data_IF_188708983891
#
_entry.id   IF_188708983891
#
_cell.length_a   1.000
_cell.length_b   1.000
_cell.length_c   1.000
_cell.angle_alpha   90.00
_cell.angle_beta   90.00
_cell.angle_gamma   90.00
#
_symmetry.space_group_name_H-M   'P 1'
#
loop_
_entity.id
_entity.type
_entity.pdbx_description
1 polymer ?
#
# COMPACT_ATOMS: atom_id res chain seq x y z
N UNK A 1 -12.66 -19.25 14.01
CA UNK A 1 -12.42 -18.65 13.23
C UNK A 1 -13.82 -18.19 12.56
N UNK A 2 -13.43 -16.61 11.91
CA UNK A 2 -14.23 -16.05 11.35
C UNK A 2 -13.87 -15.98 9.48
N UNK A 3 -14.88 -16.15 8.60
CA UNK A 3 -14.26 -16.01 7.06
C UNK A 3 -15.78 -14.59 6.46
N UNK A 4 -15.11 -14.27 5.85
CA UNK A 4 -16.09 -12.87 5.00
C UNK A 4 -15.47 -13.12 3.46
N UNK A 5 -16.13 -12.73 2.27
CA UNK A 5 -15.62 -12.47 1.29
C UNK A 5 -15.49 -10.97 0.96
N UNK A 6 -14.32 -10.70 0.38
CA UNK A 6 -13.87 -9.59 -0.10
C UNK A 6 -14.25 -9.68 -1.22
N UNK A 7 -14.25 -8.30 -1.75
CA UNK A 7 -14.63 -7.53 -3.46
C UNK A 7 -13.42 -7.66 -4.28
N UNK A 8 -12.37 -7.92 -3.44
CA UNK A 8 -10.68 -8.24 -4.18
C UNK A 8 -11.01 -9.43 -4.65
N UNK A 9 -12.77 -10.70 -4.61
CA UNK A 9 -12.25 -12.40 -5.23
C UNK A 9 -11.69 -12.99 -4.39
N UNK A 10 -11.08 -12.50 -2.80
CA UNK A 10 -10.89 -13.69 -1.73
C UNK A 10 -11.43 -13.73 -0.47
N UNK A 11 -11.62 -15.30 -0.36
CA UNK A 11 -12.04 -15.51 1.42
C UNK A 11 -11.32 -15.36 2.47
N UNK A 12 -11.42 -13.91 3.24
CA UNK A 12 -10.34 -13.99 4.17
C UNK A 12 -11.13 -14.55 5.50
N UNK A 13 -10.07 -15.38 5.41
CA UNK A 13 -10.23 -16.23 7.17
C UNK A 13 -10.14 -15.14 8.32
N UNK A 14 -10.21 -14.88 9.26
CA UNK A 14 -10.27 -13.94 10.43
C UNK A 14 -9.28 -15.40 11.31
N UNK A 15 -8.39 -15.72 12.02
CA UNK A 15 -7.49 -16.11 12.51
C UNK A 15 -6.93 -15.65 13.91
N UNK A 16 -7.06 -16.03 14.84
CA UNK A 16 -6.13 -15.60 15.93
C UNK A 16 -4.60 -15.16 15.52
N UNK A 17 -3.93 -15.76 14.69
CA UNK A 17 -2.63 -14.94 14.01
C UNK A 17 -2.46 -13.86 12.91
N UNK A 18 -2.95 -12.32 13.98
CA UNK A 18 -2.58 -11.11 13.04
C UNK A 18 -1.96 -11.23 12.57
N UNK A 19 -0.39 -11.78 12.14
CA UNK A 19 0.69 -11.77 11.47
C UNK A 19 0.55 -12.36 9.88
N UNK A 20 -0.55 -13.51 9.83
CA UNK A 20 -1.03 -14.12 8.47
C UNK A 20 -2.04 -13.44 8.06
N UNK A 21 -2.83 -12.64 8.87
CA UNK A 21 -3.42 -11.86 8.05
C UNK A 21 -2.90 -10.59 7.35
N UNK A 22 -2.53 -9.77 8.11
CA UNK A 22 -1.39 -9.00 7.43
C UNK A 22 -0.77 -9.00 6.64
N UNK A 23 -0.18 -10.42 6.55
CA UNK A 23 0.55 -11.14 5.25
C UNK A 23 -0.29 -11.15 3.65
N UNK A 24 -1.74 -11.53 4.18
CA UNK A 24 -2.19 -11.92 3.43
C UNK A 24 -3.05 -10.24 2.71
N UNK A 25 -3.25 -9.29 3.51
CA UNK A 25 -3.41 -8.14 3.16
C UNK A 25 -2.52 -7.10 2.12
N UNK A 26 -1.20 -7.72 2.56
CA UNK A 26 0.21 -6.81 1.47
C UNK A 26 0.25 -8.13 0.59
N UNK A 27 -0.30 -8.80 0.81
CA UNK A 27 0.15 -10.08 -0.71
C UNK A 27 -0.98 -9.34 -1.87
N UNK A 28 -2.81 -8.97 -1.16
CA UNK A 28 -3.99 -8.80 -1.92
C UNK A 28 -3.02 -6.95 -2.70
N UNK A 29 -2.57 -6.36 -1.61
CA UNK A 29 -2.66 -4.50 -2.12
C UNK A 29 -1.20 -4.62 -3.22
N UNK A 30 -0.41 -5.66 -3.20
CA UNK A 30 0.64 -5.69 -4.01
C UNK A 30 0.10 -6.29 -5.42
N UNK A 31 -1.01 -7.10 -5.62
CA UNK A 31 -1.15 -7.68 -6.35
C UNK A 31 -2.11 -6.37 -6.80
N UNK A 32 -2.60 -5.79 -6.26
CA UNK A 32 -3.51 -4.42 -6.99
C UNK A 32 -2.34 -3.70 -7.22
N UNK A 33 -1.10 -3.11 -6.79
CA UNK A 33 -0.03 -2.52 -6.86
C UNK A 33 0.16 -2.70 -8.36
N UNK A 34 0.54 -4.32 -9.07
CA UNK A 34 0.28 -4.40 -10.28
C UNK A 34 0.16 -3.81 -11.38
N UNK A 35 -1.43 -3.22 -11.21
CA UNK A 35 -2.14 -2.34 -12.49
C UNK A 35 -1.78 -1.12 -12.16
N UNK A 36 -0.68 -0.68 -11.35
CA UNK A 36 -0.33 1.01 -11.54
C UNK A 36 1.19 1.30 -11.90
N UNK A 37 1.79 0.12 -11.52
CA UNK A 37 2.90 0.19 -11.77
C UNK A 37 3.09 0.94 -13.15
N UNK A 38 2.35 0.65 -14.13
CA UNK A 38 2.32 0.83 -15.79
C UNK A 38 2.13 2.24 -16.04
N UNK A 39 1.52 3.16 -15.10
CA UNK A 39 1.40 4.35 -14.65
C UNK A 39 2.23 4.99 -14.26
N UNK A 40 3.21 4.42 -13.22
CA UNK A 40 4.29 4.96 -12.30
C UNK A 40 5.17 5.08 -13.82
N UNK A 41 5.67 4.11 -14.49
CA UNK A 41 6.48 3.91 -15.54
C UNK A 41 6.75 5.30 -16.59
N UNK A 42 5.66 5.67 -16.78
CA UNK A 42 5.09 6.97 -18.31
C UNK A 42 6.21 7.95 -17.19
N UNK A 43 6.57 8.28 -16.10
CA UNK A 43 6.92 9.59 -15.86
C UNK A 43 8.92 9.17 -15.55
N UNK A 44 9.82 10.35 -16.17
CA UNK A 44 10.64 10.43 -15.77
C UNK A 44 11.24 10.23 -14.42
N UNK A 45 11.58 9.83 -13.41
CA UNK A 45 12.16 9.73 -11.86
C UNK A 45 13.26 10.93 -11.96
N UNK A 46 13.76 11.39 -13.03
CA UNK A 46 15.24 12.49 -13.29
C UNK A 46 14.25 13.98 -13.51
N UNK A 47 13.30 13.79 -13.74
CA UNK A 47 12.64 14.99 -14.61
C UNK A 47 11.95 15.81 -13.11
N UNK A 48 12.30 17.02 -13.09
CA UNK A 48 11.93 17.02 -11.69
C UNK A 48 10.02 17.94 -11.88
N UNK A 49 9.35 18.02 -13.27
CA UNK A 49 7.89 17.99 -13.46
C UNK A 49 7.26 16.58 -13.56
N UNK A 50 7.32 15.79 -14.08
CA UNK A 50 7.26 14.61 -13.85
C UNK A 50 7.24 13.91 -12.58
N UNK A 51 8.47 14.19 -11.68
CA UNK A 51 7.89 13.94 -9.78
C UNK A 51 7.16 14.32 -9.45
N UNK A 52 7.13 15.87 -9.85
CA UNK A 52 5.79 16.84 -8.99
C UNK A 52 4.62 16.56 -9.58
N UNK A 53 3.90 15.87 -10.87
CA UNK A 53 2.93 15.29 -11.04
C UNK A 53 3.11 13.81 -10.69
N UNK A 54 3.77 12.70 -9.85
CA UNK A 54 3.57 11.72 -9.04
C UNK A 54 3.58 12.42 -7.78
N UNK A 55 3.82 13.59 -7.33
CA UNK A 55 3.26 13.71 -5.91
C UNK A 55 2.11 14.36 -5.87
N UNK A 56 1.81 14.50 -7.31
CA UNK A 56 -0.05 14.75 -6.76
C UNK A 56 -0.87 14.05 -7.25
N UNK A 57 -0.23 13.07 -8.21
CA UNK A 57 -1.35 12.06 -8.49
C UNK A 57 -1.51 10.88 -7.30
N UNK A 58 -0.42 10.68 -6.57
CA UNK A 58 -0.33 9.66 -5.35
C UNK A 58 -1.00 10.69 -3.89
N UNK A 59 -0.95 11.55 -4.04
CA UNK A 59 -1.52 12.58 -3.19
C UNK A 59 -3.29 12.40 -3.03
N UNK A 60 -3.91 12.74 -4.39
CA UNK A 60 -4.82 12.74 -4.85
C UNK A 60 -5.99 11.12 -4.33
N UNK A 61 -5.02 10.30 -4.93
CA UNK A 61 -5.13 8.62 -4.76
C UNK A 61 -5.41 8.35 -3.10
N UNK A 62 -5.04 8.64 -2.56
CA UNK A 62 -4.39 8.80 -1.03
C UNK A 62 -5.51 9.77 -0.52
N UNK A 63 -6.05 10.80 -1.20
CA UNK A 63 -6.77 11.61 -0.31
C UNK A 63 -8.53 11.37 -0.54
N UNK A 64 -8.31 10.53 -1.77
CA UNK A 64 -9.63 10.12 -2.46
C UNK A 64 -10.18 8.50 -1.92
N UNK A 65 -9.54 8.24 -1.64
CA UNK A 65 -9.55 6.55 -0.70
C UNK A 65 -10.03 7.42 0.82
N UNK A 66 -9.12 8.05 1.85
CA UNK A 66 -9.50 8.14 2.72
C UNK A 66 -10.49 8.62 2.83
N UNK A 67 -11.48 9.78 2.08
CA UNK A 67 -12.53 10.26 1.85
C UNK A 67 -13.86 9.61 1.79
N UNK A 68 -13.41 8.34 1.04
CA UNK A 68 -14.77 7.17 0.79
C UNK A 68 -15.01 6.28 1.92
N UNK A 69 -13.41 5.96 2.95
CA UNK A 69 -13.51 4.90 3.42
C UNK A 69 -13.74 5.70 4.89
N UNK A 70 -13.44 6.35 5.57
CA UNK A 70 -13.54 7.16 6.67
C UNK A 70 -15.30 6.74 7.38
N UNK A 71 -15.04 6.66 8.77
CA UNK A 71 -16.38 6.99 9.00
C UNK A 71 -15.98 6.87 10.75
N UNK A 72 -17.48 7.05 11.33
CA UNK A 72 -17.11 6.78 12.55
C UNK A 72 -16.33 6.40 13.94
N UNK A 73 -16.30 5.12 13.36
CA UNK A 73 -15.26 3.95 13.58
C UNK A 73 -13.97 3.39 12.84
N UNK A 74 -13.72 4.13 11.99
CA UNK A 74 -12.47 3.75 11.17
C UNK A 74 -11.77 5.59 10.58
N UNK A 75 -10.88 5.84 11.56
CA UNK A 75 -9.71 6.51 11.27
C UNK A 75 -9.19 6.44 10.18
N UNK A 76 -9.55 6.78 9.12
CA UNK A 76 -8.87 6.33 7.45
C UNK A 76 -7.37 6.89 7.72
N UNK A 77 -7.45 8.48 7.63
CA UNK A 77 -6.46 9.01 7.52
C UNK A 77 -5.22 8.25 8.64
N UNK A 78 -5.38 8.04 9.94
CA UNK A 78 -4.46 7.94 10.78
C UNK A 78 -3.75 6.71 10.37
N UNK A 79 -4.56 5.42 9.82
CA UNK A 79 -4.45 4.46 8.43
C UNK A 79 -3.09 4.23 8.05
N UNK A 80 -3.50 5.46 7.05
CA UNK A 80 -2.66 6.09 5.74
C UNK A 80 -1.37 6.33 6.38
N UNK A 81 -1.56 7.35 6.70
CA UNK A 81 -0.06 7.72 7.21
C UNK A 81 1.04 7.06 8.03
N UNK A 82 0.21 6.35 9.15
CA UNK A 82 1.01 5.38 9.41
C UNK A 82 1.49 4.15 8.44
N UNK A 83 0.60 3.80 7.32
CA UNK A 83 1.38 2.67 6.43
C UNK A 83 2.09 3.57 5.83
N UNK A 84 1.88 4.60 5.53
CA UNK A 84 2.95 5.43 4.51
C UNK A 84 4.42 5.22 5.13
N UNK A 85 4.45 6.20 6.74
CA UNK A 85 5.55 5.88 7.27
C UNK A 85 6.40 4.74 7.09
N UNK A 86 5.72 3.51 7.85
CA UNK A 86 6.31 2.09 7.77
C UNK A 86 6.38 1.68 6.32
N UNK A 87 6.03 2.06 4.92
CA UNK A 87 6.47 1.42 3.54
C UNK A 87 7.56 2.35 3.22
N UNK A 88 7.95 3.31 3.65
CA UNK A 88 8.97 4.58 3.14
C UNK A 88 9.70 4.14 3.87
N UNK A 89 10.21 3.78 5.61
CA UNK A 89 10.95 3.29 5.88
C UNK A 89 11.61 2.24 5.72
N UNK A 90 10.87 1.21 5.38
CA UNK A 90 11.30 -0.10 4.70
C UNK A 90 11.94 0.17 3.45
N UNK A 91 11.32 0.64 2.05
CA UNK A 91 11.43 0.49 0.95
C UNK A 91 13.04 2.00 1.17
N UNK A 92 13.27 2.74 1.95
CA UNK A 92 14.44 3.42 2.06
C UNK A 92 15.68 2.64 2.40
N UNK A 93 15.51 1.80 4.26
CA UNK A 93 16.31 0.58 4.31
C UNK A 93 16.76 -1.31 2.97
N UNK A 94 15.83 -0.86 2.29
CA UNK A 94 16.00 -1.67 0.89
C UNK A 94 16.81 -0.51 0.09
N UNK A 95 16.62 0.61 -0.45
CA UNK A 95 17.71 0.94 -1.75
C UNK A 95 18.81 1.09 -0.70
N UNK A 96 18.89 1.32 1.03
CA UNK A 96 20.35 1.54 1.39
C UNK A 96 21.10 -0.01 1.45
N UNK A 97 20.65 -1.15 1.08
CA UNK A 97 20.83 -1.88 1.29
C UNK A 97 21.43 -2.22 2.74
N UNK A 98 20.55 -2.00 4.01
CA UNK A 98 20.13 -2.32 4.65
C UNK A 98 19.77 -3.90 4.61
N UNK A 99 18.58 -3.73 4.35
CA UNK A 99 17.57 -5.36 3.93
C UNK A 99 17.25 -5.72 2.54
N UNK A 100 17.03 -7.03 2.83
CA UNK A 100 17.19 -7.14 0.97
C UNK A 100 15.36 -6.87 0.96
N UNK A 101 15.13 -6.31 -0.51
CA UNK A 101 14.17 -5.92 -0.76
C UNK A 101 12.62 -7.15 -0.95
N UNK A 102 13.03 -8.42 -0.70
CA UNK A 102 12.10 -9.68 -1.04
C UNK A 102 11.53 -9.87 0.71
N UNK A 103 12.64 -9.38 1.41
CA UNK A 103 12.40 -9.23 3.03
C UNK A 103 11.11 -8.46 3.37
N UNK A 104 11.06 -7.40 2.56
CA UNK A 104 10.23 -6.22 3.30
C UNK A 104 9.06 -6.66 1.96
N UNK A 105 8.82 -6.71 0.94
CA UNK A 105 7.80 -6.46 0.17
C UNK A 105 7.55 -7.91 -0.51
N UNK A 106 6.41 -8.52 -0.14
CA UNK A 106 5.52 -9.62 -0.58
C UNK A 106 5.22 -9.28 -2.15
N UNK A 107 5.75 -10.23 -2.87
CA UNK A 107 5.72 -10.45 -4.41
C UNK A 107 5.09 -12.14 -4.68
#
# INVERSE_FOLDING_TARGET
MKKFESQLGQIVLYSENIDDLIQNMEYDAVLLAKDIIPVLGKCNPKNPYDCDVLMILVSRIAAMVVTNVEGDDYDAEKRVRASFDYYLDGFRKAKNGEIKYEEFDVE
#
